data_IF_716957285580
#
_entry.id   IF_716957285580
#
_cell.length_a   1.000
_cell.length_b   1.000
_cell.length_c   1.000
_cell.angle_alpha   90.00
_cell.angle_beta   90.00
_cell.angle_gamma   90.00
#
_symmetry.space_group_name_H-M   'P 1'
#
loop_
_entity.id
_entity.type
_entity.pdbx_description
1 polymer ?
#
# COMPACT_ATOMS: atom_id res chain seq x y z
N UNK A 1 16.85 13.67 97.02
CA UNK A 1 16.58 13.06 95.23
C UNK A 1 17.47 14.20 94.47
N UNK A 2 18.23 13.47 93.58
CA UNK A 2 19.21 14.69 92.91
C UNK A 2 18.95 14.87 91.63
N UNK A 3 18.96 16.39 91.20
CA UNK A 3 18.66 17.08 90.33
C UNK A 3 19.09 15.94 88.60
N UNK A 4 20.19 15.87 89.01
CA UNK A 4 20.69 15.21 87.96
C UNK A 4 19.85 13.53 87.25
N UNK A 5 18.92 12.72 87.76
CA UNK A 5 18.06 11.78 88.16
C UNK A 5 16.88 12.48 87.38
N UNK A 6 16.54 13.61 87.51
CA UNK A 6 15.06 14.07 86.87
C UNK A 6 14.98 14.59 85.62
N UNK A 7 16.87 15.61 85.27
CA UNK A 7 17.28 15.84 83.92
C UNK A 7 17.09 14.86 83.39
N UNK A 8 17.80 13.37 83.54
CA UNK A 8 17.80 12.39 82.42
C UNK A 8 16.62 11.95 82.38
N UNK A 9 15.66 11.75 82.95
CA UNK A 9 14.52 11.19 83.19
C UNK A 9 13.29 12.35 81.82
N UNK A 10 13.55 13.45 81.80
CA UNK A 10 12.76 14.52 81.07
C UNK A 10 13.63 14.29 79.66
N UNK A 11 15.05 13.89 79.80
CA UNK A 11 15.64 14.05 78.44
C UNK A 11 15.60 12.93 77.54
N UNK A 12 15.37 11.47 78.21
CA UNK A 12 15.04 10.02 78.24
C UNK A 12 13.08 10.74 77.35
N UNK A 13 12.32 10.98 77.74
CA UNK A 13 11.13 11.06 77.47
C UNK A 13 11.04 12.20 76.14
N UNK A 14 11.63 13.06 75.85
CA UNK A 14 11.92 13.91 75.25
C UNK A 14 12.71 13.21 73.76
N UNK A 15 14.11 12.48 74.47
CA UNK A 15 14.10 11.27 72.49
C UNK A 15 13.27 10.08 72.31
N UNK A 16 12.02 10.03 73.24
CA UNK A 16 11.67 8.70 72.65
C UNK A 16 10.53 9.08 72.32
N UNK A 17 9.93 10.42 72.48
CA UNK A 17 8.93 11.43 71.98
C UNK A 17 9.46 11.83 70.00
N UNK A 18 10.24 12.21 70.02
CA UNK A 18 10.89 12.62 69.07
C UNK A 18 11.23 11.42 68.35
N UNK A 19 11.51 9.87 68.84
CA UNK A 19 11.74 9.02 67.98
C UNK A 19 10.59 8.75 67.85
N UNK A 20 9.42 8.49 68.09
CA UNK A 20 8.22 8.04 68.09
C UNK A 20 7.81 8.85 66.78
N UNK A 21 7.93 10.05 67.12
CA UNK A 21 7.26 10.95 65.76
C UNK A 21 8.18 10.64 64.37
N UNK A 22 9.48 10.34 64.34
CA UNK A 22 10.12 10.33 62.94
C UNK A 22 9.92 8.76 62.40
N UNK A 23 9.31 7.87 63.46
CA UNK A 23 8.98 6.45 62.82
C UNK A 23 7.27 6.68 62.36
N UNK A 24 7.06 7.53 62.96
CA UNK A 24 5.45 7.69 62.45
C UNK A 24 4.86 8.45 61.17
N UNK A 25 6.60 9.26 61.47
CA UNK A 25 6.36 10.13 59.88
C UNK A 25 6.72 9.42 58.65
N UNK A 26 7.98 8.82 58.88
CA UNK A 26 8.41 7.50 58.19
C UNK A 26 7.33 6.48 57.51
N UNK A 27 6.96 6.03 58.71
CA UNK A 27 5.65 5.34 58.03
C UNK A 27 4.61 5.53 57.24
N UNK A 28 4.25 6.61 57.63
CA UNK A 28 3.29 7.83 56.57
C UNK A 28 3.93 7.62 55.10
N UNK A 29 4.92 8.22 54.82
CA UNK A 29 5.90 8.42 54.20
C UNK A 29 5.99 7.06 52.62
N UNK A 30 6.30 5.87 53.99
CA UNK A 30 6.50 4.13 53.23
C UNK A 30 5.28 4.09 52.55
N UNK A 31 4.01 4.41 53.12
CA UNK A 31 2.56 4.11 52.82
C UNK A 31 2.00 4.69 51.78
N UNK A 32 2.59 6.21 51.68
CA UNK A 32 2.47 7.03 50.52
C UNK A 32 3.17 6.42 49.18
N UNK A 33 4.40 6.33 49.18
CA UNK A 33 5.22 5.22 48.36
C UNK A 33 4.86 4.29 47.85
N UNK A 34 3.94 3.38 48.78
CA UNK A 34 3.28 2.08 47.91
C UNK A 34 1.90 2.46 47.29
N UNK A 35 1.64 3.59 47.79
CA UNK A 35 0.35 3.80 46.83
C UNK A 35 1.13 4.28 45.21
N UNK A 36 2.01 5.40 45.20
CA UNK A 36 2.56 5.38 43.81
C UNK A 36 3.06 4.35 43.08
N UNK A 37 3.57 3.26 43.71
CA UNK A 37 4.21 2.34 43.34
C UNK A 37 3.52 1.53 42.37
N UNK A 38 1.88 0.88 43.34
CA UNK A 38 1.12 0.52 42.22
C UNK A 38 0.18 1.19 41.26
N UNK A 39 0.52 2.27 41.19
CA UNK A 39 0.06 3.27 40.37
C UNK A 39 0.90 3.27 39.01
N UNK A 40 2.37 3.23 39.42
CA UNK A 40 3.00 3.56 38.23
C UNK A 40 3.17 1.90 37.59
N UNK A 41 2.57 0.72 38.18
CA UNK A 41 2.73 -0.69 38.12
C UNK A 41 1.24 -1.00 36.87
N UNK A 42 0.09 -0.03 37.53
CA UNK A 42 -0.82 0.06 36.08
C UNK A 42 -0.58 0.59 35.68
N UNK A 43 -0.38 2.48 35.21
CA UNK A 43 0.32 2.63 34.02
C UNK A 43 1.80 1.66 33.48
N UNK A 44 2.32 1.31 33.49
CA UNK A 44 3.26 0.66 33.08
C UNK A 44 2.63 -0.36 32.53
N UNK A 45 1.22 -0.97 32.52
CA UNK A 45 0.25 -2.20 32.36
C UNK A 45 -0.79 -1.90 31.12
N UNK A 46 -1.05 -0.28 31.48
CA UNK A 46 -1.84 0.12 29.87
C UNK A 46 -0.92 0.35 29.16
N UNK A 47 -0.04 1.06 29.48
CA UNK A 47 1.04 1.42 27.86
C UNK A 47 1.34 0.23 27.21
N UNK A 48 1.80 -0.96 28.61
CA UNK A 48 1.91 -2.29 27.70
C UNK A 48 1.04 -2.69 26.72
N UNK A 49 -0.49 -2.25 26.85
CA UNK A 49 -1.13 -2.89 25.91
C UNK A 49 -1.37 -2.33 25.00
N UNK A 50 -1.47 -0.68 25.07
CA UNK A 50 -1.04 -0.21 24.35
C UNK A 50 -0.26 -0.11 22.50
N UNK A 51 1.23 -0.08 22.81
CA UNK A 51 2.43 -1.06 22.59
C UNK A 51 1.26 -1.95 21.64
N UNK A 52 1.30 -2.95 22.32
CA UNK A 52 0.41 -4.62 22.01
C UNK A 52 -0.27 -4.08 20.41
N UNK A 53 -1.43 -3.56 20.82
CA UNK A 53 -2.59 -2.89 19.81
C UNK A 53 -2.04 -2.11 18.46
N UNK A 54 -0.81 -1.04 19.25
CA UNK A 54 -0.58 -0.35 18.10
C UNK A 54 0.78 -1.35 16.99
N UNK A 55 1.19 -2.07 17.34
CA UNK A 55 2.33 -3.05 16.58
C UNK A 55 1.21 -4.16 15.55
N UNK A 56 0.25 -4.70 16.21
CA UNK A 56 -0.77 -5.36 15.53
C UNK A 56 -1.44 -4.73 14.35
N UNK A 57 -2.27 -3.55 14.90
CA UNK A 57 -2.19 -2.63 13.45
C UNK A 57 -1.47 -2.02 12.84
N UNK A 58 0.10 -2.03 13.00
CA UNK A 58 1.27 -1.50 11.77
C UNK A 58 1.62 -2.81 11.25
N UNK A 59 1.20 -3.77 11.78
CA UNK A 59 1.87 -5.11 11.20
C UNK A 59 0.43 -5.33 9.61
N UNK A 60 -1.09 -5.17 10.61
CA UNK A 60 -1.70 -5.14 9.28
C UNK A 60 -1.95 -3.98 8.33
N UNK A 61 -1.10 -2.75 8.51
CA UNK A 61 -1.35 -1.89 7.26
C UNK A 61 -0.22 -1.71 6.83
N UNK A 62 1.31 -2.75 7.41
CA UNK A 62 1.96 -3.13 6.07
C UNK A 62 1.51 -4.15 5.21
N UNK A 63 0.57 -5.06 6.00
CA UNK A 63 0.17 -6.44 5.05
C UNK A 63 -0.49 -5.35 3.65
N UNK A 64 -1.58 -4.48 4.33
CA UNK A 64 -2.34 -3.64 3.10
C UNK A 64 -1.47 -3.17 2.15
N UNK A 65 -0.89 -2.82 2.65
CA UNK A 65 0.46 -1.75 1.55
C UNK A 65 0.83 -2.62 0.65
N UNK A 66 1.51 -3.74 1.30
CA UNK A 66 2.07 -5.17 0.40
C UNK A 66 0.98 -5.30 -0.99
N UNK A 67 -0.30 -5.27 -0.32
CA UNK A 67 -1.33 -6.00 -1.22
C UNK A 67 -1.48 -4.50 -2.43
N UNK A 68 -1.65 -3.64 -2.26
CA UNK A 68 -1.75 -2.53 -2.90
C UNK A 68 -0.50 -2.35 -3.70
N UNK A 69 0.45 -2.61 -3.47
CA UNK A 69 1.59 -2.69 -4.63
C UNK A 69 2.11 -3.63 -5.17
N UNK A 70 1.19 -4.63 -4.97
CA UNK A 70 1.36 -5.98 -5.57
C UNK A 70 0.24 -5.87 -6.42
N UNK A 71 -1.09 -5.19 -6.46
CA UNK A 71 -2.11 -4.63 -7.26
C UNK A 71 -1.89 -3.59 -8.21
N UNK A 72 -0.92 -2.70 -7.91
CA UNK A 72 -0.46 -1.37 -8.33
C UNK A 72 0.63 -2.42 -9.64
N UNK A 73 1.43 -3.13 -9.85
CA UNK A 73 2.02 -3.64 -10.72
C UNK A 73 1.57 -4.85 -11.82
N UNK A 74 0.35 -5.22 -11.11
CA UNK A 74 -0.37 -6.51 -11.90
C UNK A 74 -1.31 -4.95 -12.94
N UNK A 75 -1.36 -3.71 -12.19
CA UNK A 75 -2.29 -3.12 -13.56
C UNK A 75 -1.12 -2.39 -14.37
N UNK A 76 -0.38 -1.86 -13.87
CA UNK A 76 1.16 -1.90 -14.88
C UNK A 76 1.51 -2.72 -15.89
N UNK A 77 1.90 -3.74 -15.85
CA UNK A 77 1.98 -4.99 -16.41
C UNK A 77 0.56 -5.00 -17.32
N UNK A 78 -0.71 -5.11 -17.38
CA UNK A 78 -2.03 -4.92 -17.70
C UNK A 78 -2.05 -3.70 -18.95
N UNK A 79 -1.24 -2.35 -18.46
CA UNK A 79 -0.89 -1.42 -19.07
C UNK A 79 -0.40 -1.42 -20.02
N UNK A 80 0.76 -1.88 -19.78
CA UNK A 80 2.01 -2.60 -20.93
C UNK A 80 1.27 -3.19 -21.97
N UNK A 81 0.69 -4.70 -21.77
CA UNK A 81 -0.18 -5.61 -22.29
C UNK A 81 -0.87 -4.88 -23.43
N UNK A 82 -1.51 -3.75 -22.85
CA UNK A 82 -3.02 -3.19 -23.51
C UNK A 82 -2.36 -2.47 -24.22
N UNK A 83 -1.14 -1.39 -24.36
CA UNK A 83 -0.40 -0.95 -24.92
C UNK A 83 0.57 -1.23 -26.11
N UNK A 84 1.05 -2.67 -25.70
CA UNK A 84 1.79 -2.99 -26.83
C UNK A 84 0.43 -3.58 -28.04
N UNK A 85 -0.53 -3.76 -27.40
CA UNK A 85 -1.91 -4.55 -28.90
C UNK A 85 -2.43 -3.45 -29.39
N UNK A 86 -2.37 -2.13 -28.67
CA UNK A 86 -2.83 -1.25 -29.36
C UNK A 86 -1.35 -0.81 -30.39
N UNK A 87 -0.35 -0.75 -30.26
CA UNK A 87 0.79 -0.43 -31.06
C UNK A 87 1.00 -1.32 -32.44
N UNK A 88 0.57 -2.61 -32.20
CA UNK A 88 0.65 -3.85 -33.27
C UNK A 88 -0.63 -3.72 -34.28
N UNK A 89 -1.67 -3.41 -33.64
CA UNK A 89 -2.91 -3.60 -34.05
C UNK A 89 -3.38 -2.19 -34.66
N UNK A 90 -3.10 -0.82 -33.77
CA UNK A 90 -3.55 0.18 -34.33
C UNK A 90 -4.83 0.44 -34.18
N UNK A 91 -5.32 -0.28 -33.54
CA UNK A 91 -6.93 -0.46 -33.08
C UNK A 91 -7.49 0.30 -32.23
N UNK A 92 -8.53 1.24 -31.97
CA UNK A 92 -9.19 1.74 -30.92
C UNK A 92 -10.76 1.24 -31.00
N UNK A 93 -10.91 0.25 -29.63
CA UNK A 93 -11.97 -0.19 -28.88
C UNK A 93 -12.67 1.28 -28.28
N UNK A 94 -14.32 0.91 -28.82
CA UNK A 94 -15.29 1.40 -27.99
C UNK A 94 -15.87 0.38 -27.10
N UNK A 95 -16.33 0.55 -25.80
CA UNK A 95 -16.86 -0.44 -25.35
C UNK A 95 -18.44 -0.60 -25.23
N UNK A 96 -19.44 -0.77 -25.39
CA UNK A 96 -21.03 -0.44 -25.26
C UNK A 96 -21.47 -1.73 -24.34
N UNK A 97 -22.59 -1.48 -23.88
CA UNK A 97 -23.11 -2.42 -22.24
C UNK A 97 -23.27 -4.08 -23.06
N UNK A 98 -23.66 -4.11 -24.22
CA UNK A 98 -23.85 -5.56 -25.04
C UNK A 98 -23.09 -5.42 -26.40
N UNK A 99 -22.34 -4.46 -27.02
CA UNK A 99 -21.74 -4.17 -28.11
C UNK A 99 -20.26 -3.87 -27.75
N UNK A 100 -19.25 -4.46 -28.38
CA UNK A 100 -17.84 -4.07 -29.28
C UNK A 100 -17.50 -3.72 -30.49
N UNK A 101 -17.22 -2.03 -30.48
CA UNK A 101 -17.05 -1.60 -31.61
C UNK A 101 -15.89 -0.82 -31.26
N UNK A 102 -15.61 0.05 -32.55
CA UNK A 102 -14.09 0.56 -32.72
C UNK A 102 -13.75 0.99 -34.29
N UNK A 103 -12.27 0.85 -34.60
CA UNK A 103 -11.40 1.29 -35.56
C UNK A 103 -10.39 1.05 -35.69
N UNK A 104 -9.60 0.32 -36.76
CA UNK A 104 -8.16 0.34 -37.02
C UNK A 104 -7.99 0.90 -38.02
N UNK A 105 -6.23 1.45 -37.83
CA UNK A 105 -5.81 2.38 -38.45
C UNK A 105 -4.51 1.70 -39.20
N UNK A 106 -4.87 1.48 -41.03
CA UNK A 106 -3.45 1.74 -41.39
C UNK A 106 -1.73 2.13 -41.21
N UNK A 107 -1.15 1.24 -41.47
CA UNK A 107 0.66 1.80 -41.06
C UNK A 107 0.56 3.83 -41.49
N UNK A 108 0.02 3.67 -43.03
CA UNK A 108 0.25 5.24 -43.62
C UNK A 108 -0.73 6.18 -42.73
N UNK A 109 -1.69 5.70 -42.06
CA UNK A 109 -3.09 6.52 -41.46
C UNK A 109 -3.70 7.18 -42.52
N UNK A 110 -4.17 6.57 -43.34
CA UNK A 110 -4.80 7.13 -44.65
C UNK A 110 -5.86 5.89 -44.93
N UNK A 111 -6.32 4.91 -44.18
CA UNK A 111 -7.38 3.88 -44.37
C UNK A 111 -7.31 3.47 -42.92
N UNK A 112 -9.08 3.85 -42.80
CA UNK A 112 -9.61 3.49 -41.53
C UNK A 112 -10.69 2.21 -41.73
N UNK A 113 -10.89 1.70 -40.99
CA UNK A 113 -11.87 0.44 -40.82
C UNK A 113 -12.85 0.19 -40.12
N UNK A 114 -13.80 0.37 -39.86
CA UNK A 114 -14.43 0.00 -38.62
C UNK A 114 -15.56 -0.97 -38.12
N UNK A 115 -15.85 -1.36 -36.89
CA UNK A 115 -16.24 -2.44 -36.53
C UNK A 115 -17.36 -2.14 -35.37
N UNK A 116 -18.45 -3.20 -35.67
CA UNK A 116 -19.53 -3.46 -34.16
C UNK A 116 -20.01 -4.21 -34.43
N UNK A 117 -19.85 -5.01 -32.99
CA UNK A 117 -20.38 -6.37 -33.04
C UNK A 117 -21.02 -6.95 -31.76
N UNK A 118 -22.13 -7.21 -31.77
CA UNK A 118 -22.86 -7.55 -30.54
C UNK A 118 -22.47 -8.75 -29.98
N UNK A 119 -22.33 -8.77 -28.70
CA UNK A 119 -20.83 -9.90 -28.00
C UNK A 119 -22.12 -10.98 -27.13
N UNK A 120 -23.35 -10.66 -27.79
CA UNK A 120 -24.27 -11.89 -27.81
C UNK A 120 -24.92 -12.62 -28.69
N UNK A 121 -24.22 -12.18 -29.72
CA UNK A 121 -24.91 -12.27 -31.52
C UNK A 121 -23.95 -13.23 -31.77
N UNK A 122 -22.53 -13.31 -31.61
CA UNK A 122 -21.33 -13.72 -32.10
C UNK A 122 -20.60 -14.14 -31.19
N UNK A 123 -19.86 -15.05 -31.55
CA UNK A 123 -18.50 -16.20 -30.80
C UNK A 123 -17.68 -15.36 -30.71
N UNK A 124 -16.76 -15.89 -29.69
CA UNK A 124 -15.91 -15.58 -29.08
C UNK A 124 -14.77 -15.74 -31.30
N UNK A 125 -14.93 -16.39 -31.53
CA UNK A 125 -13.79 -16.93 -32.39
C UNK A 125 -14.15 -16.10 -33.60
N UNK A 126 -15.50 -16.01 -33.94
CA UNK A 126 -16.25 -15.34 -34.82
C UNK A 126 -15.71 -13.32 -34.56
N UNK A 127 -15.70 -13.04 -33.31
CA UNK A 127 -15.65 -11.44 -32.75
C UNK A 127 -13.77 -11.62 -33.10
N UNK A 128 -12.96 -12.27 -32.97
CA UNK A 128 -11.66 -12.57 -33.59
C UNK A 128 -11.43 -12.70 -34.95
N UNK A 129 -12.00 -13.27 -35.44
CA UNK A 129 -11.80 -13.21 -37.30
C UNK A 129 -12.46 -12.10 -37.52
N UNK A 130 -13.12 -11.43 -37.08
CA UNK A 130 -13.77 -10.11 -37.37
C UNK A 130 -13.07 -9.04 -37.73
N UNK A 131 -12.67 -8.98 -36.20
CA UNK A 131 -11.04 -8.30 -36.05
C UNK A 131 -10.22 -8.38 -36.72
N UNK A 132 -9.16 -9.27 -37.08
CA UNK A 132 -8.42 -10.09 -38.23
C UNK A 132 -8.57 -9.52 -39.43
N UNK A 133 -9.88 -9.41 -40.27
CA UNK A 133 -10.10 -9.24 -41.18
C UNK A 133 -10.34 -7.45 -41.55
N UNK A 134 -10.55 -7.33 -40.52
CA UNK A 134 -9.91 -5.33 -40.51
C UNK A 134 -8.38 -4.94 -40.65
N UNK A 135 -8.30 -6.15 -39.46
CA UNK A 135 -6.69 -5.74 -39.80
C UNK A 135 -5.77 -5.81 -41.36
N UNK A 136 -6.43 -6.98 -41.80
CA UNK A 136 -6.04 -7.31 -43.15
C UNK A 136 -6.53 -5.79 -44.13
N UNK A 137 -7.70 -5.79 -43.80
CA UNK A 137 -8.21 -4.67 -45.08
C UNK A 137 -7.69 -3.49 -44.89
N UNK A 138 -7.02 -3.17 -43.71
CA UNK A 138 -6.32 -1.49 -43.59
C UNK A 138 -4.80 -1.84 -44.11
N UNK A 139 -3.95 -3.20 -43.96
CA UNK A 139 -2.70 -3.85 -44.56
C UNK A 139 -2.96 -3.96 -46.27
N UNK A 140 -3.99 -4.06 -46.84
CA UNK A 140 -3.80 -4.98 -48.08
C UNK A 140 -3.56 -3.52 -48.88
N UNK A 141 -3.17 -2.36 -48.68
CA UNK A 141 -2.78 -1.19 -49.42
C UNK A 141 -1.44 -1.35 -50.41
N UNK A 142 -0.55 -2.05 -49.99
CA UNK A 142 1.00 -2.31 -50.49
C UNK A 142 0.91 -3.14 -51.51
N UNK A 143 -0.41 -2.63 -52.49
CA UNK A 143 0.05 -3.62 -53.77
C UNK A 143 -0.16 -2.20 -55.27
N UNK A 144 1.05 -1.92 -55.42
CA UNK A 144 0.59 -0.96 -56.56
C UNK A 144 1.80 0.56 -56.34
N UNK A 145 2.79 0.41 -56.85
CA UNK A 145 3.62 1.25 -57.25
C UNK A 145 4.96 0.63 -57.65
N UNK A 146 5.51 0.55 -58.71
CA UNK A 146 6.67 0.19 -59.49
C UNK A 146 7.99 0.95 -58.83
N UNK A 147 9.05 0.43 -58.41
CA UNK A 147 10.07 0.67 -59.30
C UNK A 147 11.56 -0.31 -58.55
N UNK A 148 11.71 -1.26 -59.67
CA UNK A 148 13.19 -1.44 -59.52
C UNK A 148 13.56 -0.68 -60.08
N UNK A 149 15.06 -0.22 -59.05
CA UNK A 149 15.89 0.77 -58.88
C UNK A 149 16.44 1.03 -57.72
N UNK A 150 17.06 -0.08 -57.10
CA UNK A 150 18.80 0.61 -56.10
C UNK A 150 18.90 -0.83 -55.27
N UNK A 151 19.46 -1.44 -56.14
CA UNK A 151 20.32 -2.54 -55.89
C UNK A 151 21.85 -2.73 -56.70
N UNK A 152 22.44 -1.67 -56.30
CA UNK A 152 23.88 -1.51 -56.59
C UNK A 152 24.26 -0.16 -56.31
N UNK A 153 25.26 -0.47 -55.01
CA UNK A 153 26.49 0.16 -54.89
C UNK A 153 26.72 0.34 -53.32
N UNK A 154 27.04 -0.84 -52.75
CA UNK A 154 28.05 -0.46 -51.87
C UNK A 154 29.46 -1.61 -51.56
N UNK A 155 30.31 -1.10 -52.31
CA UNK A 155 31.77 -1.28 -52.28
C UNK A 155 32.00 -1.17 -50.48
N UNK A 156 33.02 -2.45 -50.35
CA UNK A 156 33.37 -2.39 -48.75
C UNK A 156 34.18 -1.05 -48.36
N UNK A 157 34.37 -0.34 -47.52
CA UNK A 157 35.52 0.31 -46.59
C UNK A 157 35.37 -0.55 -45.36
#
# INVERSE_FOLDING_TARGET
>A
MDNSHRDIQVWLKEYIEYITNSVSRNANYLETLTVVIEELKKLRTDIQRDITENEEQLKSSKEKLSNINRSKEKLLNMRDEVQICKLLTNTTFTYKASSIGGYTVGANSKKREFFEMNVKEFSKDEIINNLYNCLAEVSSTTKGSDTNKRLNNLEPV
#
